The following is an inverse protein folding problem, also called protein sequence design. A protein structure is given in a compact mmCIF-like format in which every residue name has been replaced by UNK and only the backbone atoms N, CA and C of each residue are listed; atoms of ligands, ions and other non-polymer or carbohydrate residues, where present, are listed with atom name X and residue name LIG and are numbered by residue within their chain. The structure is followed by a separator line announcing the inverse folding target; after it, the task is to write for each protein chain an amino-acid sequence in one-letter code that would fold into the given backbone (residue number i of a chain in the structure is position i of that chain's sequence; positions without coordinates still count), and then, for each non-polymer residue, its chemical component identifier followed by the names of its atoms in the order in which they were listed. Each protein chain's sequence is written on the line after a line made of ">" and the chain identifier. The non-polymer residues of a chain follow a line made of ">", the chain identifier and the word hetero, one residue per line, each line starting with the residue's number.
data_IF_294041160863
#
_entry.id   IF_294041160863
#
_cell.length_a   1.000
_cell.length_b   1.000
_cell.length_c   1.000
_cell.angle_alpha   90.00
_cell.angle_beta   90.00
_cell.angle_gamma   90.00
#
_symmetry.space_group_name_H-M   'P 1'
#
loop_
_entity.id
_entity.type
_entity.pdbx_description
1 polymer ?
#
# COMPACT_ATOMS: atom_id res chain seq x y z
N UNK A 1 41.65 -12.97 -19.88
CA UNK A 1 40.69 -12.98 -18.34
C UNK A 1 40.73 -13.20 -17.09
N UNK A 2 40.90 -12.35 -16.06
CA UNK A 2 41.43 -13.13 -14.95
C UNK A 2 39.98 -13.46 -14.10
N UNK A 3 40.03 -15.21 -13.88
CA UNK A 3 39.26 -16.07 -13.53
C UNK A 3 39.07 -15.29 -11.74
N UNK A 4 38.55 -15.42 -11.28
CA UNK A 4 37.96 -14.47 -9.57
C UNK A 4 37.33 -16.13 -8.76
N UNK A 5 38.18 -16.59 -8.80
CA UNK A 5 37.63 -18.16 -8.12
C UNK A 5 37.83 -18.12 -6.84
N UNK A 6 36.89 -17.41 -5.60
CA UNK A 6 36.53 -18.25 -4.36
C UNK A 6 35.79 -19.75 -4.28
N UNK A 7 37.03 -20.79 -4.96
CA UNK A 7 36.81 -21.74 -5.07
C UNK A 7 35.67 -22.82 -4.96
N UNK A 8 34.31 -22.03 -4.30
CA UNK A 8 32.62 -22.55 -4.82
C UNK A 8 31.73 -22.40 -5.12
N UNK A 9 31.83 -21.35 -6.43
CA UNK A 9 31.23 -20.95 -7.31
C UNK A 9 31.59 -20.45 -8.26
N UNK A 10 31.21 -20.68 -9.31
CA UNK A 10 31.66 -20.94 -10.81
C UNK A 10 30.91 -19.64 -11.66
N UNK A 11 31.20 -18.52 -11.33
CA UNK A 11 30.51 -17.23 -11.64
C UNK A 11 30.96 -16.26 -12.11
N UNK A 12 30.38 -15.70 -13.80
CA UNK A 12 30.63 -14.48 -14.30
C UNK A 12 30.29 -13.37 -13.65
N UNK A 13 31.94 -12.90 -14.22
CA UNK A 13 31.76 -11.02 -13.70
C UNK A 13 30.23 -10.45 -13.94
N UNK A 14 29.78 -10.59 -15.22
CA UNK A 14 28.24 -10.19 -15.46
C UNK A 14 26.95 -10.83 -14.93
N UNK A 15 27.05 -11.97 -14.36
CA UNK A 15 26.10 -12.43 -13.59
C UNK A 15 25.89 -11.83 -11.65
N UNK A 16 27.60 -11.52 -11.58
CA UNK A 16 27.75 -10.99 -10.14
C UNK A 16 27.35 -9.45 -10.26
N UNK A 17 26.94 -8.92 -11.29
CA UNK A 17 27.27 -7.54 -11.82
C UNK A 17 25.43 -7.12 -11.93
N UNK A 18 25.07 -7.98 -12.76
CA UNK A 18 23.40 -8.05 -12.74
C UNK A 18 22.72 -8.41 -11.46
N UNK A 19 23.38 -9.19 -10.69
CA UNK A 19 22.98 -9.61 -9.67
C UNK A 19 22.52 -8.44 -8.63
N UNK A 20 24.15 -7.79 -8.57
CA UNK A 20 23.79 -6.20 -7.64
C UNK A 20 23.30 -5.28 -7.45
N UNK A 21 22.96 -5.13 -8.88
CA UNK A 21 21.91 -4.25 -9.62
C UNK A 21 20.47 -4.29 -9.25
N UNK A 22 20.27 -5.74 -9.11
CA UNK A 22 18.61 -6.22 -8.51
C UNK A 22 18.69 -5.92 -6.91
N UNK A 23 19.97 -6.59 -6.54
CA UNK A 23 20.18 -6.22 -5.02
C UNK A 23 19.96 -4.64 -4.45
N UNK A 24 20.50 -3.73 -5.44
CA UNK A 24 20.45 -2.17 -5.19
C UNK A 24 18.97 -1.62 -5.44
N UNK A 25 18.37 -2.44 -6.70
CA UNK A 25 16.62 -2.03 -6.37
C UNK A 25 15.96 -2.11 -5.86
N UNK A 26 15.85 -3.50 -5.18
CA UNK A 26 14.80 -3.78 -4.42
C UNK A 26 15.24 -3.35 -3.02
N UNK A 27 16.68 -3.10 -2.42
CA UNK A 27 17.05 -2.41 -1.16
C UNK A 27 16.45 -0.76 -1.43
N UNK A 28 16.70 -0.38 -2.74
CA UNK A 28 16.38 1.13 -2.48
C UNK A 28 14.45 1.22 -2.66
N UNK A 29 13.71 0.11 -3.39
CA UNK A 29 12.12 0.36 -3.08
C UNK A 29 12.05 0.15 -1.70
N UNK A 30 12.60 -0.75 -0.89
CA UNK A 30 11.92 -1.36 0.72
C UNK A 30 12.32 0.14 1.60
N UNK A 31 13.58 0.49 1.36
CA UNK A 31 14.16 1.69 1.77
C UNK A 31 12.79 2.56 1.82
N UNK A 32 12.48 3.59 0.38
CA UNK A 32 11.61 4.00 0.26
C UNK A 32 10.39 3.99 0.81
N UNK A 33 9.88 2.79 0.51
CA UNK A 33 8.24 2.17 0.70
C UNK A 33 8.29 2.24 2.69
N UNK A 34 9.45 2.01 3.27
CA UNK A 34 9.35 1.95 4.71
C UNK A 34 9.42 3.34 5.49
N UNK A 35 10.54 4.68 4.68
CA UNK A 35 9.87 5.58 4.77
C UNK A 35 8.80 6.57 4.75
N UNK A 36 7.92 6.16 3.61
CA UNK A 36 6.99 7.06 3.04
C UNK A 36 5.67 6.33 4.49
N UNK A 37 5.54 4.56 4.67
CA UNK A 37 4.12 4.11 5.32
C UNK A 37 4.77 3.78 6.36
N UNK A 38 4.42 4.26 7.94
CA UNK A 38 4.81 3.71 9.50
C UNK A 38 4.11 2.47 9.67
N UNK A 39 3.22 1.82 8.32
CA UNK A 39 2.56 0.94 9.19
C UNK A 39 2.86 -0.06 8.81
N UNK A 40 3.70 -0.29 7.56
CA UNK A 40 4.48 -1.79 7.42
C UNK A 40 5.57 -1.69 7.05
N UNK A 41 6.81 -1.91 8.22
CA UNK A 41 8.59 -1.84 7.87
C UNK A 41 8.38 -3.37 7.09
N UNK A 42 8.57 -3.25 5.64
CA UNK A 42 9.26 -4.70 4.96
C UNK A 42 10.56 -4.82 5.25
N UNK A 43 10.70 -6.19 6.13
CA UNK A 43 11.73 -6.77 6.26
C UNK A 43 12.03 -7.97 5.38
N UNK A 44 13.37 -7.58 4.62
CA UNK A 44 14.41 -8.00 3.87
C UNK A 44 15.64 -8.92 4.31
N UNK A 45 15.65 -10.10 3.90
CA UNK A 45 16.97 -10.92 5.04
C UNK A 45 18.17 -9.87 4.84
N UNK A 46 18.60 -9.44 3.53
CA UNK A 46 19.72 -9.05 3.19
C UNK A 46 19.87 -7.52 3.91
N UNK A 47 18.61 -7.05 4.30
CA UNK A 47 18.83 -5.45 4.39
C UNK A 47 19.37 -5.27 5.00
N UNK A 48 19.90 -5.28 5.98
CA UNK A 48 20.78 -4.56 7.06
C UNK A 48 22.48 -4.92 6.70
N UNK A 49 22.55 -5.62 6.16
CA UNK A 49 23.78 -6.05 5.18
C UNK A 49 24.31 -4.95 3.82
N UNK A 50 22.66 -4.86 3.20
CA UNK A 50 22.55 -3.89 1.83
C UNK A 50 22.72 -2.43 2.49
N UNK A 51 22.24 -1.97 3.59
CA UNK A 51 21.96 -1.13 4.53
C UNK A 51 23.51 -0.08 5.10
N UNK A 52 24.20 -1.67 5.50
CA UNK A 52 25.61 -1.39 6.12
C UNK A 52 26.37 -0.59 4.55
N UNK A 53 26.10 -1.34 3.60
CA UNK A 53 27.03 -0.96 2.33
C UNK A 53 26.96 0.12 1.73
N UNK A 54 25.06 0.70 1.47
CA UNK A 54 24.64 1.20 0.92
C UNK A 54 23.67 2.15 1.42
N UNK A 55 23.42 2.79 3.08
CA UNK A 55 22.27 3.34 3.28
C UNK A 55 22.47 4.59 3.75
N UNK A 56 24.50 5.08 3.45
CA UNK A 56 24.68 6.48 3.58
C UNK A 56 24.68 7.03 2.44
N UNK A 57 24.39 6.10 1.24
CA UNK A 57 24.98 6.87 -0.39
C UNK A 57 23.32 7.74 -0.84
N UNK A 58 23.68 9.08 -1.25
CA UNK A 58 23.13 9.76 -1.96
C UNK A 58 21.91 9.32 -2.59
N UNK A 59 22.20 8.41 -3.17
CA UNK A 59 20.85 7.62 -4.02
C UNK A 59 19.91 6.54 -3.58
N UNK A 60 20.31 6.89 -1.71
CA UNK A 60 19.06 5.89 -1.33
C UNK A 60 18.73 7.09 -0.09
N UNK A 61 19.31 7.99 0.21
CA UNK A 61 19.20 9.71 1.29
C UNK A 61 19.32 10.58 0.27
N UNK A 62 18.41 11.45 -0.29
CA UNK A 62 18.66 12.25 -0.53
C UNK A 62 19.05 13.62 -0.13
N UNK A 63 20.71 14.07 -0.27
CA UNK A 63 21.21 15.14 0.23
C UNK A 63 20.35 16.24 0.86
N UNK A 64 19.38 16.62 -0.22
CA UNK A 64 18.05 17.71 1.14
C UNK A 64 16.90 17.15 0.44
N UNK A 65 16.10 16.94 1.76
CA UNK A 65 14.65 16.71 1.92
C UNK A 65 14.60 18.40 1.03
N UNK A 66 13.55 18.82 -0.05
CA UNK A 66 13.13 19.74 -0.44
C UNK A 66 11.76 20.26 0.63
N UNK A 67 12.57 21.03 1.87
CA UNK A 67 11.70 21.95 2.85
C UNK A 67 10.65 22.57 1.81
N UNK A 68 8.93 22.12 2.01
CA UNK A 68 7.46 23.06 1.44
C UNK A 68 7.46 24.35 1.70
N UNK A 69 8.78 25.19 1.59
CA UNK A 69 8.85 26.47 1.74
C UNK A 69 9.17 26.61 0.36
N UNK A 70 8.09 27.44 -0.11
CA UNK A 70 8.07 27.51 -1.55
C UNK A 70 9.51 28.13 -1.83
N UNK A 71 9.27 28.62 -3.34
CA UNK A 71 10.45 29.21 -3.52
C UNK A 71 10.50 30.82 -3.50
N UNK A 72 11.38 31.36 -2.65
CA UNK A 72 11.30 32.75 -2.17
C UNK A 72 11.49 33.54 -3.71
N UNK A 73 10.84 34.50 -4.07
CA UNK A 73 10.73 35.69 -5.30
C UNK A 73 12.63 35.55 -5.57
N UNK A 74 12.79 35.36 -7.27
CA UNK A 74 13.35 35.26 -8.31
C UNK A 74 14.16 37.31 -8.14
N UNK A 75 15.10 37.22 -7.57
CA UNK A 75 16.03 38.07 -7.95
C UNK A 75 16.48 37.95 -9.36
N UNK A 76 16.24 39.03 -10.05
CA UNK A 76 16.68 39.27 -11.42
C UNK A 76 18.18 39.14 -11.69
N UNK A 77 19.08 37.85 -12.08
CA UNK A 77 20.09 38.36 -13.02
C UNK A 77 20.38 37.50 -14.51
N UNK A 78 20.32 38.22 -15.26
CA UNK A 78 20.88 38.09 -16.31
C UNK A 78 20.72 36.82 -17.38
N UNK A 79 19.99 37.32 -18.92
CA UNK A 79 19.93 36.93 -20.00
C UNK A 79 21.09 35.93 -20.45
N UNK A 80 20.66 35.32 -21.21
CA UNK A 80 21.47 34.72 -22.64
C UNK A 80 20.69 33.66 -23.34
N UNK A 81 21.02 34.07 -24.46
CA UNK A 81 20.15 33.91 -25.64
C UNK A 81 19.68 32.73 -26.31
N UNK A 82 18.09 32.66 -26.65
CA UNK A 82 17.50 31.40 -26.79
C UNK A 82 17.56 31.45 -28.55
N UNK A 83 17.95 30.28 -28.65
CA UNK A 83 17.83 30.14 -30.74
C UNK A 83 16.16 30.06 -31.30
N UNK A 84 15.98 30.73 -32.27
CA UNK A 84 13.79 30.62 -32.63
C UNK A 84 13.50 29.14 -32.97
N UNK A 85 12.60 28.66 -32.08
CA UNK A 85 11.97 27.12 -32.56
C UNK A 85 10.64 27.93 -33.03
N UNK A 86 10.09 27.72 -34.42
CA UNK A 86 9.38 27.63 -34.91
C UNK A 86 7.70 27.54 -34.04
N UNK A 87 6.71 28.18 -34.38
CA UNK A 87 5.58 28.20 -33.01
C UNK A 87 4.53 27.51 -33.66
N UNK A 88 4.68 27.19 -34.96
CA UNK A 88 3.56 26.62 -35.47
C UNK A 88 2.85 24.81 -34.69
N UNK A 89 3.97 24.08 -34.31
CA UNK A 89 4.02 23.16 -33.74
C UNK A 89 3.37 22.79 -32.32
N UNK A 90 4.06 23.45 -31.76
CA UNK A 90 3.43 23.55 -30.58
C UNK A 90 2.52 23.19 -29.38
N UNK A 91 1.11 23.90 -30.47
CA UNK A 91 -0.12 23.88 -29.97
C UNK A 91 -1.00 22.20 -30.44
N UNK A 92 -0.14 22.03 -31.10
CA UNK A 92 -0.79 20.54 -31.08
C UNK A 92 -0.30 19.47 -30.14
N UNK A 93 0.94 19.59 -29.64
CA UNK A 93 1.70 18.89 -29.00
C UNK A 93 1.08 19.16 -27.33
N UNK A 94 1.28 20.39 -26.91
CA UNK A 94 0.48 20.72 -25.97
C UNK A 94 -1.05 20.04 -25.35
N UNK A 95 -1.84 20.20 -26.25
CA UNK A 95 -3.01 19.53 -26.43
C UNK A 95 -3.21 17.49 -26.21
N UNK A 96 -2.16 17.31 -26.64
CA UNK A 96 -1.99 16.07 -26.84
C UNK A 96 -1.61 15.47 -24.60
N UNK A 97 -0.65 16.38 -24.62
CA UNK A 97 -0.29 16.26 -23.57
C UNK A 97 -0.74 16.34 -22.31
N UNK A 98 -1.75 17.70 -22.99
CA UNK A 98 -2.92 17.77 -21.60
C UNK A 98 -3.97 16.93 -21.64
N UNK A 99 -4.27 16.11 -22.41
CA UNK A 99 -5.43 15.21 -22.53
C UNK A 99 -4.75 13.63 -21.98
N UNK A 100 -3.79 13.48 -21.98
CA UNK A 100 -2.88 12.29 -21.82
C UNK A 100 -2.79 12.44 -20.01
N UNK A 101 -2.52 14.06 -19.73
CA UNK A 101 -2.31 14.25 -17.94
C UNK A 101 -3.68 13.63 -17.49
N UNK A 102 -4.97 14.12 -18.02
CA UNK A 102 -6.35 14.70 -17.98
C UNK A 102 -6.48 13.09 -17.55
N UNK A 103 -6.25 11.60 -18.75
CA UNK A 103 -6.84 10.76 -18.25
C UNK A 103 -5.86 10.02 -17.39
N UNK A 104 -4.72 9.90 -16.90
CA UNK A 104 -4.08 9.79 -15.65
C UNK A 104 -4.37 10.13 -15.05
N UNK A 105 -4.95 11.24 -14.47
CA UNK A 105 -6.05 11.28 -13.43
C UNK A 105 -7.27 10.85 -13.56
N UNK A 106 -7.74 10.84 -14.61
CA UNK A 106 -9.48 9.73 -15.00
C UNK A 106 -9.09 8.19 -13.95
N UNK A 107 -7.78 7.83 -14.78
CA UNK A 107 -7.94 5.99 -14.43
C UNK A 107 -7.46 6.16 -12.69
N UNK A 108 -7.00 7.23 -12.22
CA UNK A 108 -6.74 7.31 -10.86
C UNK A 108 -7.99 7.09 -10.38
N UNK A 109 -8.66 8.44 -10.37
CA UNK A 109 -10.06 8.74 -9.49
C UNK A 109 -11.29 7.36 -9.95
N UNK A 110 -10.59 6.68 -11.17
CA UNK A 110 -11.90 5.33 -11.07
C UNK A 110 -10.95 4.41 -10.12
N UNK A 111 -9.49 4.00 -10.08
CA UNK A 111 -8.81 3.09 -9.46
C UNK A 111 -9.40 3.64 -7.80
N UNK A 112 -9.46 4.78 -7.37
CA UNK A 112 -9.85 5.23 -5.96
C UNK A 112 -10.90 4.86 -5.90
N UNK A 113 -12.48 5.03 -6.91
CA UNK A 113 -13.87 5.11 -6.71
C UNK A 113 -13.97 3.58 -6.53
N UNK A 114 -13.16 2.53 -7.05
CA UNK A 114 -13.67 1.09 -7.11
C UNK A 114 -13.40 0.66 -6.04
N UNK A 115 -12.03 0.96 -5.85
CA UNK A 115 -11.42 0.71 -3.95
C UNK A 115 -12.80 1.38 -3.03
N UNK A 116 -12.88 2.06 -2.96
CA UNK A 116 -13.90 2.69 -2.16
C UNK A 116 -15.20 2.06 -1.86
N UNK A 117 -15.83 2.02 -3.08
CA UNK A 117 -17.22 0.94 -3.61
C UNK A 117 -16.97 -0.62 -2.78
N UNK A 118 -15.78 -1.29 -2.87
CA UNK A 118 -15.20 -2.89 -2.54
C UNK A 118 -15.12 -2.41 -0.81
N UNK A 119 -14.50 -1.65 -0.04
CA UNK A 119 -14.82 -1.85 1.03
C UNK A 119 -15.74 -1.28 1.44
N UNK A 120 -17.02 -0.46 0.53
CA UNK A 120 -18.40 -0.23 1.88
C UNK A 120 -18.99 -1.54 1.54
N UNK A 121 -19.17 -2.22 0.23
CA UNK A 121 -19.68 -3.54 0.33
C UNK A 121 -19.06 -4.75 1.46
N UNK A 122 -17.65 -4.52 1.29
CA UNK A 122 -17.47 -5.21 2.78
C UNK A 122 -17.56 -5.35 3.80
N UNK A 123 -17.62 -3.90 4.43
CA UNK A 123 -18.31 -3.33 5.96
C UNK A 123 -19.58 -3.49 5.82
N UNK A 124 -20.57 -3.55 4.72
CA UNK A 124 -21.65 -3.56 4.84
C UNK A 124 -21.97 -4.96 4.72
N UNK A 125 -21.29 -6.46 4.23
CA UNK A 125 -22.00 -7.38 4.12
C UNK A 125 -21.36 -7.84 5.74
N UNK A 126 -19.91 -7.62 6.65
CA UNK A 126 -19.53 -7.69 7.95
C UNK A 126 -20.73 -7.06 9.14
N UNK A 127 -20.83 -6.04 8.72
CA UNK A 127 -22.27 -5.76 9.63
C UNK A 127 -23.57 -6.60 9.61
N UNK A 128 -23.98 -7.22 8.46
CA UNK A 128 -24.68 -8.24 8.11
C UNK A 128 -24.64 -9.30 8.72
N UNK A 129 -23.46 -10.10 8.86
CA UNK A 129 -22.97 -11.29 9.05
C UNK A 129 -23.07 -10.89 10.97
N UNK A 130 -23.17 -9.80 11.45
CA UNK A 130 -23.04 -9.56 12.64
C UNK A 130 -24.52 -8.97 13.49
N UNK A 131 -25.57 -8.91 12.44
CA UNK A 131 -27.08 -9.06 12.85
C UNK A 131 -27.28 -9.72 12.99
N UNK A 132 -27.10 -11.03 11.32
CA UNK A 132 -27.26 -12.17 11.92
C UNK A 132 -27.46 -13.02 12.71
N UNK A 133 -25.55 -13.11 13.44
CA UNK A 133 -25.28 -13.88 13.85
C UNK A 133 -26.43 -13.59 15.71
N UNK A 134 -26.19 -11.90 16.22
CA UNK A 134 -26.76 -11.59 16.69
C UNK A 134 -28.47 -12.18 17.27
N UNK A 135 -29.13 -11.97 15.53
CA UNK A 135 -30.45 -12.86 15.74
C UNK A 135 -30.44 -14.02 15.66
N UNK A 136 -29.68 -15.30 15.69
CA UNK A 136 -29.63 -16.17 15.85
C UNK A 136 -28.91 -16.26 17.55
N UNK A 137 -28.60 -15.88 18.42
CA UNK A 137 -27.85 -16.05 19.40
C UNK A 137 -29.38 -15.16 20.41
N UNK A 138 -30.21 -14.46 19.65
CA UNK A 138 -31.55 -14.48 20.21
C UNK A 138 -32.25 -15.42 20.16
N UNK A 139 -32.58 -16.40 19.15
CA UNK A 139 -33.63 -17.63 18.90
C UNK A 139 -33.16 -18.53 19.33
N UNK A 140 -31.78 -18.65 19.94
CA UNK A 140 -31.29 -19.46 20.87
C UNK A 140 -31.67 -19.50 22.28
N UNK A 141 -31.63 -18.12 22.44
CA UNK A 141 -32.04 -17.91 24.27
C UNK A 141 -33.37 -18.24 24.46
N UNK A 142 -34.19 -17.05 23.27
CA UNK A 142 -36.20 -17.63 23.58
C UNK A 142 -36.17 -19.45 23.29
N UNK A 143 -35.87 -19.92 22.31
CA UNK A 143 -35.82 -21.43 22.44
C UNK A 143 -35.50 -22.11 23.69
N UNK A 144 -34.55 -21.67 24.52
CA UNK A 144 -34.01 -22.11 25.82
C UNK A 144 -34.89 -21.61 26.47
N UNK A 145 -35.08 -20.14 26.49
CA UNK A 145 -36.37 -20.13 27.95
C UNK A 145 -37.15 -20.79 27.76
N UNK A 146 -38.20 -20.92 26.14
CA UNK A 146 -39.54 -21.80 26.24
C UNK A 146 -39.48 -23.33 26.93
N UNK A 147 -37.89 -23.66 26.99
CA UNK A 147 -37.83 -25.33 27.50
C UNK A 147 -38.02 -24.97 28.63
N UNK A 148 -37.25 -23.89 29.10
CA UNK A 148 -36.99 -23.57 31.16
C UNK A 148 -38.81 -23.57 31.51
N UNK A 149 -39.57 -22.71 30.68
CA UNK A 149 -40.95 -22.74 31.21
C UNK A 149 -41.81 -23.98 30.94
N UNK A 150 -41.33 -24.66 30.17
CA UNK A 150 -42.02 -25.51 30.46
C UNK A 150 -41.77 -26.96 30.78
N UNK A 151 -40.68 -27.07 31.37
CA UNK A 151 -40.44 -27.65 32.34
C UNK A 151 -40.75 -27.14 33.86
N UNK A 152 -40.84 -25.72 34.36
CA UNK A 152 -41.22 -25.22 35.27
C UNK A 152 -42.69 -26.05 35.48
N UNK A 153 -43.17 -25.73 34.49
CA UNK A 153 -44.81 -26.17 34.18
C UNK A 153 -45.12 -27.57 34.38
N UNK A 154 -44.35 -28.16 33.45
CA UNK A 154 -44.42 -29.82 34.32
C UNK A 154 -44.03 -29.90 35.90
N UNK A 155 -43.13 -29.63 36.88
CA UNK A 155 -42.60 -29.01 37.46
C UNK A 155 -43.79 -28.51 38.36
N UNK A 156 -44.70 -27.65 38.48
CA UNK A 156 -45.66 -27.20 39.08
C UNK A 156 -46.96 -28.42 39.39
N UNK A 157 -47.05 -29.00 38.31
CA UNK A 157 -48.32 -29.84 37.64
C UNK A 157 -48.18 -31.19 39.06
N UNK A 158 -46.71 -31.65 38.59
CA UNK A 158 -46.36 -32.76 39.34
C UNK A 158 -46.37 -32.35 41.26
N UNK A 159 -46.14 -31.58 41.83
CA UNK A 159 -46.49 -30.94 42.94
C UNK A 159 -48.13 -30.69 42.95
N UNK A 160 -48.52 -30.55 42.44
CA UNK A 160 -50.48 -30.05 42.73
C UNK A 160 -50.73 -31.37 42.55
N UNK A 161 -50.49 -32.72 41.71
CA UNK A 161 -50.48 -34.10 41.81
C UNK A 161 -49.70 -34.95 43.27
N UNK A 162 -49.33 -33.96 44.03
CA UNK A 162 -48.49 -34.24 45.50
C UNK A 162 -49.43 -34.31 46.64
N UNK A 163 -50.36 -33.47 46.52
CA UNK A 163 -51.30 -32.68 47.41
C UNK A 163 -52.63 -33.71 47.04
#
# INVERSE_FOLDING_TARGET
>A
MKENFNGKYAVTELQCSVKMSGLKRTFKNISDQNKKSGNCRNTWAFYLVMDSIFGKKAFVMPPAIASSEGPVKPTNVTESPSLPSNPSKKRRVETVLKNFIDDIRQDRNIAIAKREEERKEYEKLKAQRYIERKEEQRKIHEEKMEIQKSLIEIMKLLIEKQK
#
